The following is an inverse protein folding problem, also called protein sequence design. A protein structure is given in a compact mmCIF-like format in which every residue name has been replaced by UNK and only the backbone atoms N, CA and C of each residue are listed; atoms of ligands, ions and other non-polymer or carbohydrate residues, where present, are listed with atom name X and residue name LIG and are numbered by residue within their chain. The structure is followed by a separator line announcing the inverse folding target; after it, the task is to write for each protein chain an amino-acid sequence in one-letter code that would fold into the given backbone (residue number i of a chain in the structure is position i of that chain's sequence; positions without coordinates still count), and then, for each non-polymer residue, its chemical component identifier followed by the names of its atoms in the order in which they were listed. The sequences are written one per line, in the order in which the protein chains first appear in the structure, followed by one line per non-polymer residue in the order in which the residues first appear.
data_IF_470196669748
#
_entry.id   IF_470196669748
#
_cell.length_a   1.000
_cell.length_b   1.000
_cell.length_c   1.000
_cell.angle_alpha   90.00
_cell.angle_beta   90.00
_cell.angle_gamma   90.00
#
_symmetry.space_group_name_H-M   'P 1'
#
loop_
_entity.id
_entity.type
_entity.pdbx_description
1 polymer ?
#
# COMPACT_ATOMS: atom_id res chain seq x y z
N UNK A 1 10.47 -5.61 0.28
CA UNK A 1 9.96 -5.08 1.28
C UNK A 1 8.86 -5.73 1.68
N UNK A 2 8.94 -5.34 2.98
CA UNK A 2 7.10 -5.87 3.28
C UNK A 2 6.40 -4.02 4.04
N UNK A 3 5.08 -4.14 3.49
CA UNK A 3 4.35 -2.60 3.64
C UNK A 3 3.18 -3.15 4.72
N UNK A 4 3.61 -2.61 5.80
CA UNK A 4 2.16 -2.44 6.50
C UNK A 4 1.63 -1.58 6.81
N UNK A 5 0.23 -1.74 6.86
CA UNK A 5 -0.55 -0.81 7.32
C UNK A 5 -1.84 -1.00 8.44
N UNK A 6 -2.29 -0.07 9.45
CA UNK A 6 -3.58 -0.63 9.74
C UNK A 6 -4.55 0.46 8.82
N UNK A 7 -5.92 -0.34 9.34
CA UNK A 7 -7.00 0.19 8.90
C UNK A 7 -8.07 0.39 10.16
N UNK A 8 -8.16 1.50 10.30
CA UNK A 8 -9.18 1.53 11.17
C UNK A 8 -10.55 2.39 10.38
N UNK A 9 -11.21 0.89 11.02
CA UNK A 9 -13.25 1.52 9.89
C UNK A 9 -14.16 1.68 11.41
N UNK A 10 -14.67 2.75 10.58
CA UNK A 10 -15.68 2.96 11.94
C UNK A 10 -17.13 2.62 10.91
N UNK A 11 -17.91 2.07 11.88
CA UNK A 11 -18.79 0.79 11.59
C UNK A 11 -20.33 2.05 11.63
N UNK A 12 -21.67 1.72 11.04
CA UNK A 12 -22.55 1.94 11.27
C UNK A 12 -23.77 2.51 12.20
N UNK A 13 -23.36 1.52 12.97
CA UNK A 13 -23.30 1.87 14.83
C UNK A 13 -22.48 1.84 15.37
N UNK A 14 -21.30 3.08 14.93
CA UNK A 14 -20.71 4.17 15.26
C UNK A 14 -19.26 3.60 16.14
N UNK A 15 -19.27 2.20 16.09
CA UNK A 15 -18.00 1.19 17.02
C UNK A 15 -16.82 0.91 16.00
N UNK A 16 -15.77 1.42 16.03
CA UNK A 16 -14.38 1.14 15.57
C UNK A 16 -13.64 -0.66 15.36
N UNK A 17 -13.20 -0.59 14.22
CA UNK A 17 -13.03 -1.78 14.23
C UNK A 17 -11.61 -2.03 12.95
N UNK A 18 -10.77 -2.21 13.97
CA UNK A 18 -8.69 -2.44 12.96
C UNK A 18 -8.52 -3.56 12.63
N UNK A 19 -7.58 -3.54 11.56
CA UNK A 19 -7.02 -4.67 11.80
C UNK A 19 -5.62 -4.13 10.82
N UNK A 20 -4.53 -4.59 11.22
CA UNK A 20 -3.44 -4.93 10.63
C UNK A 20 -3.23 -5.80 9.50
N UNK A 21 -2.85 -4.79 8.03
CA UNK A 21 -2.54 -5.82 6.63
C UNK A 21 -0.77 -5.19 6.38
N UNK A 22 -0.73 -6.42 5.65
CA UNK A 22 0.95 -6.43 5.15
C UNK A 22 0.69 -6.97 3.84
N UNK A 23 1.37 -6.49 2.94
CA UNK A 23 2.31 -7.05 1.69
C UNK A 23 3.61 -7.56 1.71
N UNK A 24 3.95 -8.96 1.25
CA UNK A 24 5.34 -9.24 1.50
C UNK A 24 5.71 -9.26 -0.33
N UNK A 25 6.99 -9.02 -0.41
CA UNK A 25 7.94 -9.36 -1.47
C UNK A 25 7.25 -8.31 -1.91
N UNK A 26 7.15 -7.28 -1.43
CA UNK A 26 6.62 -6.02 -2.43
C UNK A 26 8.18 -5.59 -3.15
N UNK A 27 8.43 -4.79 -4.43
CA UNK A 27 9.26 -4.41 -5.03
C UNK A 27 8.89 -2.98 -5.05
N UNK A 28 10.22 -1.59 -5.28
CA UNK A 28 10.01 -0.81 -6.06
C UNK A 28 9.83 -0.93 -7.65
N UNK A 29 8.71 -0.12 -8.39
CA UNK A 29 8.78 -0.27 -9.75
C UNK A 29 10.33 0.42 -10.09
N UNK A 30 10.97 0.16 -10.86
CA UNK A 30 11.78 0.98 -11.79
C UNK A 30 12.00 2.52 -11.69
N UNK A 31 13.05 2.95 -11.61
CA UNK A 31 12.68 4.76 -11.77
C UNK A 31 14.27 5.02 -11.88
N UNK A 32 14.26 6.29 -12.68
CA UNK A 32 15.01 7.31 -12.64
C UNK A 32 16.01 7.96 -11.62
N UNK A 33 17.10 7.98 -11.57
CA UNK A 33 18.01 8.70 -10.82
C UNK A 33 18.10 9.86 -10.84
N UNK A 34 17.69 11.07 -12.02
CA UNK A 34 17.73 12.25 -12.43
C UNK A 34 16.37 13.22 -11.21
N UNK A 35 15.67 12.51 -10.97
CA UNK A 35 14.41 13.10 -10.30
C UNK A 35 13.67 12.40 -9.25
N UNK A 36 14.70 11.77 -8.88
CA UNK A 36 13.75 10.44 -7.62
C UNK A 36 13.58 11.67 -6.67
N UNK A 37 12.30 11.72 -5.58
CA UNK A 37 12.51 12.69 -4.57
C UNK A 37 10.87 12.36 -3.50
N UNK A 38 10.10 11.70 -4.23
CA UNK A 38 8.99 10.95 -3.34
C UNK A 38 8.85 10.22 -3.53
N UNK A 39 8.38 9.05 -2.40
CA UNK A 39 7.81 7.41 -2.53
C UNK A 39 6.25 7.61 -2.50
N UNK A 40 5.75 6.56 -3.04
CA UNK A 40 3.76 6.97 -2.89
C UNK A 40 3.57 5.01 -2.60
N UNK A 41 2.89 5.50 -1.48
CA UNK A 41 2.22 3.94 -1.28
C UNK A 41 1.04 4.20 -2.33
N UNK A 42 0.56 3.36 -3.25
CA UNK A 42 -0.69 3.71 -3.92
C UNK A 42 -1.71 2.58 -3.36
N UNK A 43 -2.82 2.71 -2.80
CA UNK A 43 -3.77 1.60 -2.50
C UNK A 43 -4.57 1.15 -3.46
N UNK A 44 -4.88 0.14 -3.54
CA UNK A 44 -5.80 -0.56 -4.79
C UNK A 44 -7.27 -1.49 -4.53
N UNK A 45 -8.11 -1.89 -4.87
CA UNK A 45 -9.43 -2.28 -4.52
C UNK A 45 -8.55 -3.90 -4.10
N UNK A 46 -9.15 -3.82 -3.04
CA UNK A 46 -9.00 -5.53 -2.77
C UNK A 46 -7.47 -5.83 -1.84
N UNK A 47 -7.29 -4.30 -0.92
CA UNK A 47 -6.50 -4.54 -0.01
C UNK A 47 -4.68 -4.88 -1.10
N UNK A 48 -4.25 -4.16 -1.78
CA UNK A 48 -3.34 -4.25 -2.92
C UNK A 48 -2.97 -3.20 -2.71
N UNK A 49 -1.60 -3.13 -3.37
CA UNK A 49 -0.29 -2.01 -2.71
C UNK A 49 0.65 -2.26 -3.82
N UNK A 50 0.84 -0.67 -4.67
CA UNK A 50 1.95 -0.60 -5.43
C UNK A 50 2.77 0.61 -4.85
N UNK A 51 4.13 0.59 -4.88
CA UNK A 51 5.20 1.20 -4.20
C UNK A 51 5.97 1.71 -5.61
N UNK A 52 6.27 3.47 -5.83
CA UNK A 52 6.60 3.82 -6.56
C UNK A 52 7.25 5.06 -6.18
N UNK A 53 8.45 5.31 -6.82
CA UNK A 53 9.14 6.92 -6.76
C UNK A 53 8.59 7.59 -7.59
N UNK A 54 8.29 9.10 -7.86
CA UNK A 54 8.40 9.94 -8.57
C UNK A 54 10.10 10.20 -8.93
N UNK A 55 9.89 9.74 -10.19
CA UNK A 55 11.02 10.26 -10.95
C UNK A 55 11.15 11.22 -12.30
N UNK A 56 9.94 11.49 -12.19
CA UNK A 56 9.80 12.83 -13.35
C UNK A 56 9.46 12.13 -15.02
N UNK A 57 9.42 10.71 -15.12
CA UNK A 57 9.22 9.88 -16.26
C UNK A 57 7.39 9.54 -15.96
N UNK A 58 6.70 10.81 -16.82
CA UNK A 58 5.33 10.53 -16.63
C UNK A 58 4.95 9.76 -17.19
N UNK A 59 5.57 9.43 -18.06
CA UNK A 59 4.83 8.23 -18.96
C UNK A 59 5.48 6.63 -18.85
N UNK A 60 6.56 6.79 -18.39
CA UNK A 60 7.06 5.51 -17.40
C UNK A 60 6.22 5.11 -16.83
N UNK A 61 5.05 5.09 -16.29
CA UNK A 61 4.38 4.45 -15.15
C UNK A 61 4.99 4.82 -13.73
N UNK A 62 5.46 6.01 -13.66
CA UNK A 62 5.99 6.37 -11.90
C UNK A 62 4.87 7.93 -11.99
N UNK A 63 3.92 7.96 -12.64
CA UNK A 63 3.26 9.07 -12.08
C UNK A 63 2.28 8.94 -10.85
N UNK A 64 1.84 9.15 -9.93
CA UNK A 64 0.95 9.12 -8.76
C UNK A 64 -0.49 9.17 -9.09
N UNK A 65 -0.33 10.50 -10.03
CA UNK A 65 -1.42 11.03 -10.31
C UNK A 65 -2.76 10.26 -10.95
N UNK A 66 -1.84 8.95 -11.54
CA UNK A 66 -2.57 7.77 -13.10
C UNK A 66 -2.48 6.58 -12.13
N UNK A 67 -4.01 6.27 -11.98
CA UNK A 67 -3.80 4.66 -11.17
C UNK A 67 -3.25 3.59 -11.68
N UNK A 68 -2.17 2.85 -11.48
CA UNK A 68 -1.79 1.89 -11.81
C UNK A 68 -2.87 0.57 -12.40
N UNK A 69 -2.50 0.17 -13.26
CA UNK A 69 -3.15 -1.26 -13.87
C UNK A 69 -3.65 -2.31 -13.39
N UNK A 70 -4.54 -3.16 -12.97
CA UNK A 70 -4.93 -3.57 -11.64
C UNK A 70 -3.43 -5.43 -11.99
N UNK A 71 -3.22 -5.47 -13.31
CA UNK A 71 -2.30 -6.32 -13.41
C UNK A 71 -0.39 -5.88 -13.99
N UNK A 72 -0.37 -4.61 -13.09
CA UNK A 72 0.92 -4.36 -13.03
C UNK A 72 2.07 -5.22 -12.08
N UNK A 73 3.00 -5.71 -12.75
CA UNK A 73 4.04 -6.51 -11.95
C UNK A 73 4.09 -6.35 -10.41
N UNK A 74 4.09 -5.16 -10.13
CA UNK A 74 4.80 -4.39 -8.93
C UNK A 74 3.76 -4.34 -8.02
N UNK A 75 2.10 -4.60 -8.50
CA UNK A 75 1.25 -4.72 -7.73
C UNK A 75 1.46 -6.02 -6.72
N UNK A 76 1.29 -5.73 -5.61
CA UNK A 76 1.76 -6.58 -4.36
C UNK A 76 -0.13 -6.95 -3.63
N UNK A 77 -0.28 -7.71 -3.58
CA UNK A 77 -1.43 -8.53 -2.19
C UNK A 77 -1.36 -8.38 -0.91
N UNK A 78 -1.95 -7.18 -0.44
CA UNK A 78 -2.09 -7.43 1.20
C UNK A 78 -2.72 -8.61 1.50
N UNK A 79 -2.61 -9.14 2.77
CA UNK A 79 -3.44 -9.94 3.75
C UNK A 79 -3.36 -9.68 4.81
N UNK A 80 -4.14 -10.34 6.19
CA UNK A 80 -3.85 -9.51 7.48
C UNK A 80 -2.85 -10.17 8.16
N UNK A 81 -2.06 -8.77 8.99
CA UNK A 81 -1.12 -9.24 9.95
C UNK A 81 -1.23 -10.33 10.88
N UNK A 82 -1.14 -11.46 11.31
CA UNK A 82 -2.06 -12.15 12.30
C UNK A 82 -0.78 -11.70 13.36
N UNK A 83 0.71 -11.34 13.26
CA UNK A 83 1.56 -11.45 14.02
C UNK A 83 1.21 -9.57 14.61
N UNK A 84 1.06 -8.96 13.27
CA UNK A 84 0.94 -7.48 14.10
C UNK A 84 -0.19 -7.29 14.79
N UNK A 85 -1.66 -7.89 14.50
CA UNK A 85 -2.94 -7.55 15.27
C UNK A 85 -2.75 -8.66 16.39
N UNK A 86 -1.91 -9.69 16.92
CA UNK A 86 -1.32 -9.36 18.05
C UNK A 86 -0.77 -9.11 18.61
N UNK A 87 0.36 -8.81 18.51
CA UNK A 87 1.63 -7.85 19.18
C UNK A 87 0.80 -6.13 19.46
N UNK A 88 0.26 -5.63 18.32
CA UNK A 88 -0.24 -4.41 18.57
C UNK A 88 -1.67 -4.22 17.90
N UNK A 89 -2.38 -5.17 18.70
CA UNK A 89 -4.01 -5.02 18.96
C UNK A 89 -4.93 -4.17 18.66
N UNK A 90 -5.05 -3.20 17.51
CA UNK A 90 -5.77 -1.94 17.02
C UNK A 90 -7.10 -1.91 17.86
N UNK A 91 -7.60 -0.88 17.95
CA UNK A 91 -9.11 -0.27 18.56
C UNK A 91 -9.88 -1.69 18.59
N UNK A 92 -10.91 -1.71 19.25
CA UNK A 92 -12.19 -2.81 18.83
C UNK A 92 -13.13 -2.11 19.69
N UNK A 93 -14.29 -1.52 19.51
CA UNK A 93 -15.21 -1.56 20.44
C UNK A 93 -16.30 -2.58 20.47
#
# INVERSE_FOLDING_TARGET
MTVRWLVEKRRTDGKKWGYWYKAENVQIAPYASGNTGDAWAIFLPGDRVRIMLTDGNRDGGNNPNIRPADNDPYVAQGVIDDEWNRRYPPAHD
#
